data_IF_849979415872
#
_entry.id   IF_849979415872
#
_cell.length_a   1.000
_cell.length_b   1.000
_cell.length_c   1.000
_cell.angle_alpha   90.00
_cell.angle_beta   90.00
_cell.angle_gamma   90.00
#
_symmetry.space_group_name_H-M   'P 1'
#
loop_
_entity.id
_entity.type
_entity.pdbx_description
1 polymer ?
#
# COMPACT_ATOMS: atom_id res chain seq x y z
N UNK A 1 16.82 24.94 -20.02
CA UNK A 1 17.64 24.00 -19.16
C UNK A 1 17.75 24.27 -17.89
N UNK A 2 17.16 23.65 -16.82
CA UNK A 2 17.21 24.54 -15.43
C UNK A 2 18.46 24.73 -15.21
N UNK A 3 19.11 25.41 -14.31
CA UNK A 3 20.36 25.72 -13.51
C UNK A 3 20.70 24.41 -12.59
N UNK A 4 21.56 24.10 -12.61
CA UNK A 4 22.06 22.95 -11.51
C UNK A 4 21.87 23.52 -10.07
N UNK A 5 21.27 22.54 -9.06
CA UNK A 5 21.03 23.38 -7.72
C UNK A 5 21.84 23.04 -6.81
N UNK A 6 22.01 24.08 -5.95
CA UNK A 6 23.03 24.09 -5.07
C UNK A 6 23.06 22.60 -4.04
N UNK A 7 24.45 22.63 -3.67
CA UNK A 7 24.20 21.01 -2.47
C UNK A 7 23.80 21.53 -1.35
N UNK A 8 22.99 22.94 -1.14
CA UNK A 8 22.17 23.46 0.11
C UNK A 8 21.10 23.49 -0.16
N UNK A 9 20.36 23.44 -1.46
CA UNK A 9 18.95 23.41 -1.76
C UNK A 9 19.23 21.90 -2.05
N UNK A 10 19.78 21.20 -2.79
CA UNK A 10 19.44 19.46 -2.35
C UNK A 10 19.46 19.05 -1.03
N UNK A 11 19.95 19.46 0.14
CA UNK A 11 19.93 18.87 1.77
C UNK A 11 18.54 19.43 1.84
N UNK A 12 18.31 20.49 1.57
CA UNK A 12 16.81 21.22 1.96
C UNK A 12 15.53 20.82 1.58
N UNK A 13 15.66 20.18 0.41
CA UNK A 13 14.67 19.14 -0.52
C UNK A 13 15.11 18.32 0.37
N UNK A 14 15.73 17.52 0.60
CA UNK A 14 15.41 15.95 1.13
C UNK A 14 14.70 16.24 2.87
N UNK A 15 15.23 17.36 3.48
CA UNK A 15 15.23 17.67 4.31
C UNK A 15 12.99 17.96 5.01
N UNK A 16 13.21 18.56 4.01
CA UNK A 16 11.51 19.06 3.30
C UNK A 16 10.54 18.08 3.26
N UNK A 17 11.13 16.87 2.82
CA UNK A 17 10.50 15.23 2.31
C UNK A 17 10.77 14.42 3.93
N UNK A 18 11.73 14.60 3.89
CA UNK A 18 12.26 13.35 5.15
C UNK A 18 11.73 13.94 6.26
N UNK A 19 11.78 15.04 6.67
CA UNK A 19 11.48 15.36 8.15
C UNK A 19 9.75 15.15 8.47
N UNK A 20 8.99 15.63 7.95
CA UNK A 20 7.47 15.20 8.17
C UNK A 20 7.20 13.81 8.08
N UNK A 21 7.84 12.37 7.29
CA UNK A 21 7.37 11.33 7.41
C UNK A 21 8.01 10.75 9.27
N UNK A 22 9.49 11.37 9.09
CA UNK A 22 9.68 11.36 10.54
C UNK A 22 9.21 11.97 11.63
N UNK A 23 8.46 12.96 11.75
CA UNK A 23 7.58 13.35 12.81
C UNK A 23 6.75 12.24 12.55
N UNK A 24 5.62 12.15 11.83
CA UNK A 24 4.85 11.20 11.92
C UNK A 24 4.24 10.03 12.72
N UNK A 25 5.99 9.42 12.13
CA UNK A 25 6.42 8.09 12.52
C UNK A 25 6.59 8.19 13.69
N UNK A 26 7.26 9.00 14.33
CA UNK A 26 8.51 9.59 15.97
C UNK A 26 6.75 9.73 16.81
N UNK A 27 5.40 10.01 16.00
CA UNK A 27 4.45 10.98 16.98
C UNK A 27 3.63 9.34 16.58
N UNK A 28 3.35 8.46 15.62
CA UNK A 28 2.45 7.09 16.03
C UNK A 28 3.38 5.96 17.09
N UNK A 29 4.55 6.20 16.87
CA UNK A 29 5.48 5.15 17.37
C UNK A 29 5.42 5.69 19.79
N UNK A 30 5.15 6.91 19.39
CA UNK A 30 5.57 7.38 20.78
C UNK A 30 3.66 7.25 21.68
N UNK A 31 2.95 7.09 20.95
CA UNK A 31 1.31 6.71 21.42
C UNK A 31 1.52 5.84 21.15
N UNK A 32 1.81 4.53 21.02
CA UNK A 32 1.50 3.02 21.11
C UNK A 32 2.76 2.55 21.65
N UNK A 33 4.28 2.86 21.93
CA UNK A 33 5.26 2.21 22.77
C UNK A 33 5.05 3.26 24.52
N UNK A 34 5.22 4.56 24.29
CA UNK A 34 5.21 5.42 25.40
C UNK A 34 4.09 5.46 26.14
N UNK A 35 2.21 5.96 25.60
CA UNK A 35 1.19 6.27 25.75
C UNK A 35 0.44 5.05 26.09
N UNK A 36 0.84 3.33 25.65
CA UNK A 36 0.10 2.71 25.20
C UNK A 36 -0.93 2.41 24.66
N UNK A 37 -1.39 3.24 23.67
CA UNK A 37 -2.59 3.57 22.72
C UNK A 37 -2.31 1.58 22.22
N UNK A 38 -3.51 1.36 22.48
CA UNK A 38 -3.67 -0.09 21.72
C UNK A 38 -3.72 0.24 20.02
N UNK A 39 -2.87 -0.82 19.32
CA UNK A 39 -3.42 -0.74 17.91
C UNK A 39 -4.95 -1.19 17.39
N UNK A 40 -5.25 0.04 17.00
CA UNK A 40 -6.49 -0.36 16.44
C UNK A 40 -6.65 -1.05 15.36
N UNK A 41 -6.77 -2.18 16.26
CA UNK A 41 -7.92 -3.19 14.83
C UNK A 41 -8.08 -3.14 13.60
N UNK A 42 -7.59 -2.74 12.74
CA UNK A 42 -8.04 -2.61 11.45
C UNK A 42 -9.46 -3.40 11.50
N UNK A 43 -10.98 -3.09 11.41
CA UNK A 43 -11.89 -3.59 11.43
C UNK A 43 -11.85 -4.38 10.10
N UNK A 44 -11.82 -5.76 10.15
CA UNK A 44 -11.89 -6.44 9.09
C UNK A 44 -13.17 -6.55 8.33
N UNK A 45 -14.11 -5.86 8.72
CA UNK A 45 -15.41 -5.67 7.71
C UNK A 45 -15.14 -6.30 5.88
N UNK A 46 -14.63 -7.19 5.96
CA UNK A 46 -14.15 -7.95 4.52
C UNK A 46 -15.55 -7.63 3.67
N UNK A 47 -17.07 -7.03 4.57
CA UNK A 47 -18.27 -7.00 3.83
C UNK A 47 -17.69 -6.09 2.75
N UNK A 48 -17.40 -5.34 2.81
CA UNK A 48 -16.74 -3.92 1.45
C UNK A 48 -16.13 -3.93 0.36
N UNK A 49 -14.80 -5.77 0.42
CA UNK A 49 -14.03 -5.61 -0.54
C UNK A 49 -14.55 -5.64 -1.43
N UNK A 50 -15.85 -5.90 -2.63
CA UNK A 50 -16.74 -5.97 -3.37
C UNK A 50 -17.51 -4.06 -3.59
N UNK A 51 -18.24 -3.82 -2.29
CA UNK A 51 -18.82 -2.26 -2.73
C UNK A 51 -17.16 -1.43 -2.92
N UNK A 52 -15.86 -1.76 -2.36
CA UNK A 52 -14.43 -1.48 -2.69
C UNK A 52 -14.40 -1.39 -4.05
N UNK A 53 -14.41 -2.63 -4.39
CA UNK A 53 -13.95 -2.72 -5.98
C UNK A 53 -14.95 -2.16 -6.91
N UNK A 54 -16.39 -1.90 -6.41
CA UNK A 54 -17.02 -1.48 -6.95
C UNK A 54 -17.23 0.22 -7.70
N UNK A 55 -16.28 0.45 -6.29
CA UNK A 55 -16.42 2.17 -6.17
C UNK A 55 -14.96 2.23 -7.00
N UNK A 56 -14.15 1.11 -6.75
CA UNK A 56 -12.69 1.91 -7.51
C UNK A 56 -13.02 1.48 -9.06
N UNK A 57 -13.73 0.19 -9.22
CA UNK A 57 -13.70 0.56 -10.88
C UNK A 57 -14.11 1.71 -11.20
N UNK A 58 -15.71 2.24 -10.92
CA UNK A 58 -16.10 3.34 -11.21
C UNK A 58 -15.28 4.62 -11.92
N UNK A 59 -13.98 4.62 -10.66
CA UNK A 59 -13.07 5.56 -10.86
C UNK A 59 -11.70 5.19 -11.47
N UNK A 60 -12.05 4.79 -13.14
CA UNK A 60 -11.03 4.53 -13.71
C UNK A 60 -9.40 4.18 -13.50
N UNK A 61 -9.18 2.87 -13.13
CA UNK A 61 -8.70 1.57 -13.51
C UNK A 61 -7.78 2.08 -12.70
N UNK A 62 -7.46 0.86 -11.72
CA UNK A 62 -6.19 0.62 -11.04
C UNK A 62 -5.53 -0.90 -11.90
N UNK A 63 -4.40 -0.59 -12.90
CA UNK A 63 -3.45 -1.00 -13.74
C UNK A 63 -2.91 -2.75 -13.09
N UNK A 64 -2.75 -2.99 -11.63
CA UNK A 64 -2.16 -3.89 -11.02
C UNK A 64 -2.82 -5.46 -10.69
N UNK A 65 -3.11 -6.15 -12.27
CA UNK A 65 -3.68 -7.44 -12.21
C UNK A 65 -3.32 -8.15 -11.42
N UNK A 66 -4.69 -8.52 -10.12
CA UNK A 66 -3.61 -9.52 -9.52
C UNK A 66 -3.30 -11.02 -9.92
N UNK A 67 -2.20 -11.32 -10.18
CA UNK A 67 -1.73 -12.27 -10.90
C UNK A 67 -1.35 -13.55 -10.36
N UNK A 68 -2.40 -14.46 -9.85
CA UNK A 68 -2.32 -15.68 -9.02
C UNK A 68 -3.53 -16.41 -9.23
N UNK A 69 -4.42 -16.17 -10.87
CA UNK A 69 -5.39 -17.43 -10.60
C UNK A 69 -5.37 -17.94 -11.86
N UNK A 70 -4.22 -18.65 -12.23
CA UNK A 70 -4.00 -19.28 -13.80
C UNK A 70 -3.53 -20.61 -13.22
N UNK A 71 -3.01 -20.63 -12.10
CA UNK A 71 -1.72 -22.06 -12.00
C UNK A 71 -2.95 -23.36 -11.22
N UNK A 72 -4.15 -23.49 -11.00
CA UNK A 72 -4.74 -24.11 -10.72
C UNK A 72 -5.96 -25.01 -11.73
N UNK A 73 -6.12 -24.74 -12.88
CA UNK A 73 -6.79 -25.30 -13.78
C UNK A 73 -6.79 -26.25 -14.58
N UNK A 74 -5.13 -26.05 -14.75
CA UNK A 74 -4.64 -27.05 -15.73
C UNK A 74 -4.23 -28.68 -15.19
N UNK A 75 -4.27 -29.17 -13.97
CA UNK A 75 -3.87 -30.32 -13.65
C UNK A 75 -5.27 -30.91 -13.28
N UNK A 76 -6.07 -31.13 -13.79
CA UNK A 76 -7.65 -32.25 -13.60
C UNK A 76 -7.62 -32.72 -15.28
N UNK A 77 -6.91 -31.93 -16.20
CA UNK A 77 -7.53 -32.94 -18.01
C UNK A 77 -6.89 -33.98 -17.92
N UNK A 78 -5.81 -34.59 -17.02
CA UNK A 78 -5.66 -36.08 -17.14
C UNK A 78 -5.27 -37.37 -16.24
N UNK A 79 -6.87 -37.52 -16.29
CA UNK A 79 -7.27 -38.98 -16.05
C UNK A 79 -7.41 -39.92 -16.97
N UNK A 80 -6.78 -41.06 -17.48
CA UNK A 80 -6.98 -41.87 -18.39
C UNK A 80 -8.49 -42.73 -18.26
N UNK A 81 -9.18 -42.32 -19.35
CA UNK A 81 -10.53 -43.73 -19.57
C UNK A 81 -10.32 -44.43 -19.63
N UNK A 82 -11.02 -46.12 -18.39
CA UNK A 82 -11.12 -47.24 -19.12
C UNK A 82 -12.06 -47.16 -20.26
#
# INVERSE_FOLDING_TARGET
>A
MAPPMSADAKRLRTIIVSFPILVVTTAILYRRAYLGEEQRTIPRDITDAKVAQERIGQVGGVPWEVQGKDHDSQQSAFAPRQ
#
